data_IF_574391337250
#
_entry.id   IF_574391337250
#
_cell.length_a   1.000
_cell.length_b   1.000
_cell.length_c   1.000
_cell.angle_alpha   90.00
_cell.angle_beta   90.00
_cell.angle_gamma   90.00
#
_symmetry.space_group_name_H-M   'P 1'
#
loop_
_entity.id
_entity.type
_entity.pdbx_description
1 polymer ?
#
# COMPACT_ATOMS: atom_id res chain seq x y z
N UNK A 1 -17.76 -2.56 5.27
CA UNK A 1 -16.13 -2.30 4.96
C UNK A 1 -15.43 -3.37 4.11
N UNK A 2 -14.75 -2.92 3.64
CA UNK A 2 -14.09 -4.05 2.67
C UNK A 2 -13.80 -5.16 3.56
N UNK A 3 -12.83 -6.63 2.73
CA UNK A 3 -12.73 -7.73 4.05
C UNK A 3 -10.62 -7.10 4.05
N UNK A 4 -10.89 -7.14 5.07
CA UNK A 4 -9.33 -6.70 5.85
C UNK A 4 -7.89 -7.48 4.67
N UNK A 5 -8.47 -8.75 4.14
CA UNK A 5 -7.65 -9.11 3.14
C UNK A 5 -7.00 -8.31 1.82
N UNK A 6 -8.57 -7.68 1.30
CA UNK A 6 -8.81 -6.71 0.00
C UNK A 6 -7.42 -5.44 0.67
N UNK A 7 -7.81 -4.88 1.68
CA UNK A 7 -6.50 -3.65 2.30
C UNK A 7 -5.37 -3.62 2.11
N UNK A 8 -4.91 -5.63 3.22
CA UNK A 8 -4.18 -6.06 2.88
C UNK A 8 -3.30 -5.79 1.71
N UNK A 9 -3.66 -7.03 0.64
CA UNK A 9 -3.37 -7.17 -0.80
C UNK A 9 -3.21 -5.50 -1.29
N UNK A 10 -4.15 -4.97 -1.31
CA UNK A 10 -4.01 -3.18 -1.89
C UNK A 10 -2.75 -2.48 -1.03
N UNK A 11 -2.53 -2.67 -0.50
CA UNK A 11 -1.45 -2.23 0.39
C UNK A 11 -0.15 -2.79 0.38
N UNK A 12 -0.18 -4.27 -0.11
CA UNK A 12 1.05 -4.67 -0.40
C UNK A 12 1.87 -4.59 -1.89
N UNK A 13 0.93 -4.86 -2.66
CA UNK A 13 0.41 -3.93 -4.25
C UNK A 13 1.73 -3.24 -4.49
N UNK A 14 0.54 -1.99 -4.02
CA UNK A 14 0.85 -0.69 -4.41
C UNK A 14 2.43 -0.22 -4.07
N UNK A 15 3.07 -1.46 -2.88
CA UNK A 15 4.67 -0.93 -2.17
C UNK A 15 4.86 -2.09 -3.42
N UNK A 16 4.63 -2.99 -4.12
CA UNK A 16 5.49 -3.20 -5.24
C UNK A 16 5.61 -2.76 -6.10
N UNK A 17 4.38 -1.98 -6.87
CA UNK A 17 4.59 -1.06 -7.44
C UNK A 17 5.24 0.08 -7.45
N UNK A 18 5.22 0.83 -6.65
CA UNK A 18 6.03 1.50 -5.90
C UNK A 18 7.55 1.76 -6.22
N UNK A 19 8.29 0.67 -5.78
CA UNK A 19 9.55 0.30 -6.09
C UNK A 19 9.70 -0.52 -6.88
N UNK A 20 9.02 -0.98 -7.97
CA UNK A 20 9.32 -1.31 -9.39
C UNK A 20 9.67 -0.07 -10.21
N UNK A 21 8.91 1.07 -9.91
CA UNK A 21 8.81 2.48 -10.69
C UNK A 21 10.04 3.26 -9.95
N UNK A 22 10.57 3.03 -9.17
CA UNK A 22 11.07 4.04 -7.83
C UNK A 22 10.74 5.36 -7.71
N UNK A 23 9.28 5.07 -7.55
CA UNK A 23 8.17 6.24 -6.73
C UNK A 23 8.60 6.06 -5.12
N UNK A 24 9.41 7.37 -4.54
CA UNK A 24 9.79 7.41 -3.33
C UNK A 24 8.00 7.60 -2.28
N UNK A 25 8.37 6.47 -1.20
CA UNK A 25 7.70 6.50 -0.17
C UNK A 25 7.36 7.33 0.51
N UNK A 26 8.49 8.09 1.17
CA UNK A 26 8.64 9.33 1.64
C UNK A 26 8.31 10.79 1.21
N UNK A 27 8.07 11.12 0.06
CA UNK A 27 7.53 12.02 -0.46
C UNK A 27 5.76 11.45 -1.00
N UNK A 28 5.25 11.99 -0.20
CA UNK A 28 3.31 12.26 -0.02
C UNK A 28 2.87 12.52 -1.53
N UNK A 29 3.41 13.49 -2.22
CA UNK A 29 2.86 14.25 -3.22
C UNK A 29 3.64 13.50 -4.33
N UNK A 30 4.83 12.86 -4.68
CA UNK A 30 4.72 12.46 -5.24
C UNK A 30 4.00 10.43 -5.65
N UNK A 31 4.38 10.08 -4.28
CA UNK A 31 3.62 8.69 -3.89
C UNK A 31 2.03 8.69 -4.41
N UNK A 32 1.11 10.17 -4.18
CA UNK A 32 0.19 9.95 -4.48
C UNK A 32 0.11 9.82 -6.55
N UNK A 33 0.78 10.62 -6.77
CA UNK A 33 0.79 11.05 -8.43
C UNK A 33 1.16 9.40 -8.80
N UNK A 34 2.05 8.97 -8.20
CA UNK A 34 2.88 7.51 -8.81
C UNK A 34 1.11 6.31 -8.49
N UNK A 35 1.04 7.11 -7.45
CA UNK A 35 -0.26 5.24 -7.54
C UNK A 35 -2.22 5.54 -7.84
N UNK A 36 -1.87 6.84 -7.79
CA UNK A 36 -3.28 7.55 -8.56
C UNK A 36 -3.70 6.34 -9.86
N UNK A 37 -2.68 6.64 -10.61
CA UNK A 37 -2.71 5.94 -12.36
C UNK A 37 -2.76 4.29 -12.26
N UNK A 38 -2.15 3.56 -10.99
CA UNK A 38 -2.35 2.33 -10.53
C UNK A 38 -3.90 2.36 -9.89
N UNK A 39 -4.18 2.83 -9.26
CA UNK A 39 -5.14 2.60 -8.44
C UNK A 39 -6.36 2.59 -9.33
N UNK A 40 -6.74 3.84 -10.32
CA UNK A 40 -7.36 3.40 -11.39
C UNK A 40 -7.96 2.41 -12.40
N UNK A 41 -6.30 1.94 -12.38
CA UNK A 41 -6.37 0.64 -13.59
C UNK A 41 -6.29 -0.99 -12.69
N UNK A 42 -6.43 -0.61 -11.63
CA UNK A 42 -6.70 -1.74 -10.38
C UNK A 42 -8.05 -2.16 -10.19
N UNK A 43 -8.38 -2.98 -10.92
CA UNK A 43 -10.47 -3.45 -10.58
C UNK A 43 -10.72 -3.55 -8.57
N UNK A 44 -9.41 -4.22 -8.26
CA UNK A 44 -9.88 -4.55 -6.81
C UNK A 44 -9.53 -3.46 -5.64
N UNK A 45 -8.80 -2.96 -6.22
CA UNK A 45 -7.80 -1.40 -5.24
C UNK A 45 -9.03 -0.50 -5.33
N UNK A 46 -10.29 0.08 -5.96
CA UNK A 46 -11.02 0.94 -5.86
C UNK A 46 -12.21 0.82 -4.62
N UNK A 47 -12.18 -0.41 -4.10
CA UNK A 47 -12.60 -0.90 -3.33
C UNK A 47 -12.22 -0.68 -1.65
N UNK A 48 -11.10 -0.13 -1.42
CA UNK A 48 -10.27 0.64 -0.86
C UNK A 48 -10.37 2.14 -0.97
N UNK A 49 -9.83 3.04 -0.02
CA UNK A 49 -9.64 4.63 0.04
C UNK A 49 -8.28 4.50 -0.60
N UNK A 50 -7.92 5.26 -1.66
CA UNK A 50 -6.73 5.31 -2.13
C UNK A 50 -5.77 6.02 -0.85
N UNK A 51 -6.22 7.31 -0.15
CA UNK A 51 -5.58 7.69 1.64
C UNK A 51 -5.37 6.96 2.18
N UNK A 52 -5.88 6.09 2.79
CA UNK A 52 -5.71 4.93 3.72
C UNK A 52 -4.52 4.30 3.19
N UNK A 53 -4.23 3.76 2.02
CA UNK A 53 -3.29 2.72 1.18
C UNK A 53 -2.14 4.03 1.30
N UNK A 54 -2.28 5.43 0.67
CA UNK A 54 -1.18 5.91 0.80
C UNK A 54 -0.42 6.33 2.37
N UNK A 55 -1.63 6.38 3.38
CA UNK A 55 -1.12 6.49 4.99
C UNK A 55 -0.31 5.77 5.38
N UNK A 56 -0.65 4.10 4.78
CA UNK A 56 -0.35 3.02 5.17
C UNK A 56 1.67 2.97 4.44
N UNK A 57 1.30 3.48 3.22
CA UNK A 57 3.05 3.08 2.79
C UNK A 57 3.77 3.81 2.98
N UNK A 58 3.02 5.34 3.45
CA UNK A 58 3.76 6.47 4.23
C UNK A 58 4.44 5.94 5.62
N UNK A 59 4.26 5.17 6.30
CA UNK A 59 4.60 4.25 7.27
C UNK A 59 5.58 3.17 6.77
N UNK A 60 5.54 2.75 5.69
CA UNK A 60 6.44 1.59 5.49
C UNK A 60 7.70 1.58 5.98
N UNK A 61 8.65 0.90 7.17
CA UNK A 61 9.67 1.00 7.74
C UNK A 61 10.47 0.32 6.42
N UNK A 62 10.73 -0.79 5.62
CA UNK A 62 11.31 -1.54 4.89
C UNK A 62 10.60 -2.06 3.85
N UNK A 63 11.39 -2.19 2.58
CA UNK A 63 10.54 -2.60 1.19
C UNK A 63 10.67 -4.14 1.21
N UNK A 64 11.21 -4.86 2.66
CA UNK A 64 11.09 -6.32 2.84
C UNK A 64 9.96 -6.37 3.97
N UNK A 65 8.86 -5.72 4.24
CA UNK A 65 7.84 -5.48 5.25
C UNK A 65 6.99 -6.09 4.46
N UNK A 66 5.61 -6.52 5.08
CA UNK A 66 4.42 -6.95 4.37
C UNK A 66 3.13 -6.14 5.58
N UNK A 67 2.29 -5.58 4.91
CA UNK A 67 1.08 -4.61 5.96
C UNK A 67 -0.24 -6.03 5.84
N UNK A 68 -0.76 -6.51 7.39
CA UNK A 68 -1.48 -7.33 7.49
C UNK A 68 -2.19 -6.34 8.65
N UNK A 69 -4.10 -6.94 8.67
CA UNK A 69 -4.61 -6.55 9.77
C UNK A 69 -5.75 -5.50 9.50
N UNK A 70 -5.90 -5.51 7.91
CA UNK A 70 -6.49 -4.62 7.61
C UNK A 70 -6.16 -3.30 7.84
N UNK A 71 -7.81 -2.36 7.63
CA UNK A 71 -7.52 -0.81 7.82
C UNK A 71 -6.63 0.03 8.85
N UNK A 72 -6.68 -0.55 9.97
CA UNK A 72 -6.00 -0.76 11.58
C UNK A 72 -4.94 -1.81 11.38
N UNK A 73 -4.34 -2.27 10.52
CA UNK A 73 -3.63 -3.23 10.61
C UNK A 73 -2.11 -2.39 10.74
N UNK A 74 -0.65 -3.48 10.13
CA UNK A 74 0.49 -2.70 10.67
C UNK A 74 1.62 -3.79 9.96
N UNK A 75 2.93 -3.14 9.38
CA UNK A 75 3.85 -3.40 8.82
C UNK A 75 4.45 -4.67 9.77
N UNK A 76 4.97 -5.70 9.24
CA UNK A 76 5.21 -6.99 9.66
C UNK A 76 6.20 -7.13 9.20
N UNK A 77 7.44 -7.39 9.88
CA UNK A 77 9.16 -7.87 9.10
C UNK A 77 9.27 -9.47 8.43
N UNK A 78 9.64 -10.01 7.60
CA UNK A 78 9.83 -10.69 6.48
C UNK A 78 9.21 -12.02 7.55
N UNK A 79 10.10 -12.25 8.78
CA UNK A 79 10.40 -13.21 9.61
C UNK A 79 9.42 -13.42 10.93
N UNK A 80 8.26 -12.60 10.84
CA UNK A 80 7.22 -12.78 11.91
C UNK A 80 6.30 -13.24 11.35
N UNK A 81 6.27 -14.51 11.90
CA UNK A 81 4.95 -15.73 11.96
C UNK A 81 4.62 -15.85 13.22
#
# INVERSE_FOLDING_TARGET
>A
MPRPELFDAAVNRALTYALRLGIPLTDQGELRRGLELWYLKTRFAYRVPLNDVLAALGRCPHVTYSWRGGADGGWLPPDAD
#
